data_IF_193038416975
#
_entry.id   IF_193038416975
#
_cell.length_a   1.000
_cell.length_b   1.000
_cell.length_c   1.000
_cell.angle_alpha   90.00
_cell.angle_beta   90.00
_cell.angle_gamma   90.00
#
_symmetry.space_group_name_H-M   'P 1'
#
loop_
_entity.id
_entity.type
_entity.pdbx_description
1 polymer ?
#
# COMPACT_ATOMS: atom_id res chain seq x y z
N UNK A 1 -4.27 1.42 13.73
CA UNK A 1 -4.72 2.53 12.51
C UNK A 1 -4.20 2.67 11.80
N UNK A 2 -4.82 2.36 10.62
CA UNK A 2 -3.46 2.39 9.20
C UNK A 2 -3.60 4.05 8.80
N UNK A 3 -3.24 4.96 9.22
CA UNK A 3 -3.12 6.20 8.29
C UNK A 3 -3.01 6.21 6.82
N UNK A 4 -4.05 6.15 5.98
CA UNK A 4 -3.54 6.69 4.07
C UNK A 4 -3.11 7.68 4.13
N UNK A 5 -3.16 8.69 4.41
CA UNK A 5 -2.81 10.11 4.42
C UNK A 5 -1.35 10.28 3.62
N UNK A 6 -0.45 9.30 4.82
CA UNK A 6 0.87 9.59 4.36
C UNK A 6 1.26 9.13 2.76
N UNK A 7 2.10 9.88 1.66
CA UNK A 7 2.22 9.32 0.50
C UNK A 7 3.19 8.56 0.40
N UNK A 8 4.04 7.73 1.15
CA UNK A 8 4.63 6.59 1.20
C UNK A 8 4.97 6.16 2.85
N UNK A 9 5.17 4.80 2.43
CA UNK A 9 5.51 3.95 4.08
C UNK A 9 6.98 4.59 4.64
N UNK A 10 7.54 5.16 3.83
CA UNK A 10 8.52 5.49 4.20
C UNK A 10 8.68 6.65 5.15
N UNK A 11 7.57 7.31 4.59
CA UNK A 11 7.69 8.52 5.48
C UNK A 11 6.69 8.99 6.13
N UNK A 12 5.98 7.34 6.46
CA UNK A 12 5.26 7.09 7.87
C UNK A 12 6.36 6.98 9.09
N UNK A 13 5.71 8.49 9.99
CA UNK A 13 6.68 8.26 11.46
C UNK A 13 6.59 6.97 12.17
N UNK A 14 8.17 6.88 12.66
CA UNK A 14 8.51 5.36 13.10
C UNK A 14 7.55 5.36 14.58
N UNK A 15 7.05 5.93 15.47
CA UNK A 15 6.26 6.02 16.51
C UNK A 15 5.19 4.98 16.09
N UNK A 16 4.25 5.09 14.77
CA UNK A 16 3.05 4.84 14.38
C UNK A 16 3.61 3.43 13.77
N UNK A 17 4.19 3.17 12.85
CA UNK A 17 5.24 1.77 12.77
C UNK A 17 5.47 0.81 14.02
N UNK A 18 6.28 1.26 14.72
CA UNK A 18 6.48 0.65 16.26
C UNK A 18 5.41 0.38 17.25
N UNK A 19 3.73 1.19 16.94
CA UNK A 19 2.88 0.77 17.74
C UNK A 19 2.06 -0.13 16.95
N UNK A 20 2.12 -0.59 15.44
CA UNK A 20 1.87 -1.75 14.96
C UNK A 20 2.16 -2.49 15.11
N UNK A 21 3.74 -2.98 15.23
CA UNK A 21 4.26 -3.70 15.91
C UNK A 21 4.67 -4.19 17.28
N UNK A 22 3.86 -3.20 18.43
CA UNK A 22 3.44 -3.50 19.24
C UNK A 22 2.72 -4.42 19.76
N UNK A 23 1.61 -3.38 18.88
CA UNK A 23 -0.08 -4.45 18.88
C UNK A 23 0.53 -5.64 18.22
N UNK A 24 1.05 -6.09 17.84
CA UNK A 24 0.88 -7.65 16.90
C UNK A 24 1.80 -8.56 17.61
N UNK A 25 3.12 -8.00 18.30
CA UNK A 25 3.29 -8.61 19.55
C UNK A 25 2.86 -9.09 20.86
N UNK A 26 1.95 -8.10 21.06
CA UNK A 26 0.94 -8.27 21.88
C UNK A 26 -0.05 -9.28 22.06
N UNK A 27 -0.16 -10.01 20.90
CA UNK A 27 -1.59 -11.08 20.49
C UNK A 27 -0.77 -12.53 19.95
N UNK A 28 1.09 -11.96 19.33
CA UNK A 28 0.84 -12.86 18.62
C UNK A 28 2.89 -13.35 19.18
N UNK A 29 2.95 -14.53 19.44
CA UNK A 29 4.60 -14.47 19.79
C UNK A 29 4.90 -15.03 18.38
N UNK A 30 6.09 -14.00 17.48
CA UNK A 30 6.85 -13.74 16.55
C UNK A 30 8.19 -14.65 17.00
N UNK A 31 8.83 -15.36 15.84
CA UNK A 31 9.79 -15.86 15.93
C UNK A 31 10.81 -15.49 14.91
N UNK A 32 10.31 -14.13 14.09
CA UNK A 32 10.68 -13.63 12.97
C UNK A 32 11.53 -12.21 13.36
N UNK A 33 12.28 -11.42 12.56
CA UNK A 33 13.02 -10.10 13.37
C UNK A 33 11.98 -9.22 12.78
N UNK A 34 11.89 -8.26 13.90
CA UNK A 34 11.11 -6.77 13.71
C UNK A 34 10.92 -6.20 12.23
N UNK A 35 12.25 -5.93 11.94
CA UNK A 35 12.68 -5.80 10.22
C UNK A 35 11.89 -6.31 9.65
N UNK A 36 11.76 -7.80 9.19
CA UNK A 36 10.63 -8.54 8.42
C UNK A 36 9.26 -8.01 9.02
N UNK A 37 8.74 -7.96 10.16
CA UNK A 37 7.53 -7.84 10.42
C UNK A 37 7.20 -6.33 9.55
N UNK A 38 7.94 -5.19 10.09
CA UNK A 38 8.09 -3.76 9.57
C UNK A 38 7.72 -3.65 7.93
N UNK A 39 8.47 -4.86 7.21
CA UNK A 39 8.83 -5.02 5.50
C UNK A 39 7.12 -5.55 5.43
N UNK A 40 6.72 -6.64 6.31
CA UNK A 40 5.51 -7.48 6.19
C UNK A 40 4.24 -6.05 6.09
N UNK A 41 3.97 -5.43 7.10
CA UNK A 41 3.58 -4.21 7.46
C UNK A 41 3.50 -2.99 6.44
N UNK A 42 4.37 -2.86 5.90
CA UNK A 42 4.82 -1.66 4.39
C UNK A 42 3.83 -2.30 3.50
N UNK A 43 3.90 -3.36 3.08
CA UNK A 43 3.41 -4.19 2.24
C UNK A 43 1.70 -4.38 2.41
N UNK A 44 1.22 -4.52 3.39
CA UNK A 44 0.10 -4.60 3.66
C UNK A 44 -0.05 -3.09 3.44
N UNK A 45 0.29 -2.64 4.28
CA UNK A 45 -0.16 -0.84 3.77
C UNK A 45 -0.56 -0.05 2.50
N UNK A 46 0.54 -0.52 1.61
CA UNK A 46 0.36 -0.43 0.43
C UNK A 46 -0.76 -0.90 -0.39
N UNK A 47 -0.76 -2.37 -0.54
CA UNK A 47 -1.74 -3.34 -0.55
C UNK A 47 -3.22 -2.43 0.06
N UNK A 48 -3.18 -2.22 1.16
CA UNK A 48 -4.81 -2.05 1.96
C UNK A 48 -4.81 -0.50 1.05
N UNK A 49 -3.66 0.59 0.94
CA UNK A 49 -3.98 1.80 0.09
C UNK A 49 -4.52 1.51 -1.51
N UNK A 50 -4.26 0.93 -1.99
CA UNK A 50 -4.49 0.26 -3.29
C UNK A 50 -5.74 -0.20 -3.55
N UNK A 51 -6.30 -0.86 -2.55
CA UNK A 51 -7.43 -1.54 -2.31
C UNK A 51 -8.42 -0.44 -2.00
N UNK A 52 -8.34 0.56 -0.97
CA UNK A 52 -9.09 1.70 -0.92
C UNK A 52 -8.99 2.10 -2.19
N UNK A 53 -8.28 2.72 -2.88
CA UNK A 53 -7.76 3.52 -4.22
C UNK A 53 -8.90 2.63 -5.22
N UNK A 54 -9.15 1.19 -5.18
CA UNK A 54 -9.68 0.73 -6.53
C UNK A 54 -11.21 0.55 -5.85
N UNK A 55 -11.69 0.61 -4.47
CA UNK A 55 -12.78 0.62 -4.11
C UNK A 55 -13.80 1.86 -4.55
N UNK A 56 -12.82 3.33 -3.56
CA UNK A 56 -13.29 4.07 -3.83
C UNK A 56 -12.80 5.50 -4.34
N UNK A 57 -11.73 5.16 -5.15
CA UNK A 57 -11.65 6.63 -6.18
C UNK A 57 -11.94 6.16 -7.68
N UNK A 58 -12.95 7.36 -7.96
CA UNK A 58 -13.75 6.62 -9.48
C UNK A 58 -12.96 7.52 -9.97
N UNK A 59 -12.64 7.25 -11.36
CA UNK A 59 -11.51 8.49 -12.02
C UNK A 59 -12.74 9.46 -12.20
N UNK A 60 -13.74 9.27 -12.77
CA UNK A 60 -15.06 9.80 -14.05
C UNK A 60 -16.04 10.56 -13.18
N UNK A 61 -15.48 10.63 -12.06
CA UNK A 61 -16.40 11.80 -11.37
C UNK A 61 -15.82 13.20 -10.52
N UNK A 62 -16.27 14.14 -10.27
CA UNK A 62 -16.06 14.99 -9.57
C UNK A 62 -14.85 15.00 -8.32
N UNK A 63 -14.60 15.61 -8.06
CA UNK A 63 -13.39 16.48 -7.25
C UNK A 63 -14.52 16.26 -5.71
N UNK A 64 -15.39 16.96 -6.12
CA UNK A 64 -15.81 17.28 -4.82
C UNK A 64 -16.95 15.18 -3.84
N UNK A 65 -17.37 15.12 -5.80
CA UNK A 65 -17.42 13.43 -5.21
C UNK A 65 -16.78 12.47 -4.67
N UNK A 66 -15.63 12.55 -4.97
CA UNK A 66 -14.59 11.73 -4.92
C UNK A 66 -13.84 11.86 -3.21
N UNK A 67 -14.68 12.73 -2.61
CA UNK A 67 -14.17 13.49 -1.22
C UNK A 67 -15.31 13.15 -0.81
N UNK A 68 -16.60 13.02 -0.86
CA UNK A 68 -17.69 12.39 -0.62
C UNK A 68 -17.70 10.71 -0.24
N UNK A 69 -17.11 10.39 -1.15
CA UNK A 69 -16.94 8.89 -1.12
C UNK A 69 -15.77 8.30 -0.21
N UNK A 70 -16.30 8.59 1.40
CA UNK A 70 -15.31 8.03 2.69
C UNK A 70 -15.36 6.57 2.30
N UNK A 71 -14.47 6.04 2.68
CA UNK A 71 -14.62 4.82 3.06
C UNK A 71 -14.98 4.08 4.60
N UNK A 72 -16.06 3.41 5.07
CA UNK A 72 -16.05 2.55 6.02
C UNK A 72 -15.06 2.49 7.12
N UNK A 73 -15.27 3.39 8.49
CA UNK A 73 -14.17 3.47 9.45
C UNK A 73 -13.09 4.15 8.87
N UNK A 74 -13.06 4.98 8.04
CA UNK A 74 -12.06 5.95 7.83
C UNK A 74 -12.39 7.69 8.19
N UNK A 75 -11.68 8.41 8.56
CA UNK A 75 -11.13 9.51 8.91
C UNK A 75 -11.22 10.49 8.16
N UNK A 76 -12.45 11.10 8.26
CA UNK A 76 -12.38 12.57 7.25
C UNK A 76 -11.04 12.56 6.24
N UNK A 77 -10.40 13.65 7.53
CA UNK A 77 -8.92 13.86 6.94
C UNK A 77 -8.10 13.57 6.05
N UNK A 78 -8.15 11.71 6.71
CA UNK A 78 -7.10 11.07 6.13
C UNK A 78 -7.60 10.91 4.55
N UNK A 79 -8.70 10.46 4.59
CA UNK A 79 -9.41 10.89 2.97
C UNK A 79 -9.51 11.77 1.97
N UNK A 80 -9.16 12.83 2.71
CA UNK A 80 -9.15 14.06 2.08
C UNK A 80 -7.76 14.01 1.43
N UNK A 81 -6.83 13.83 2.38
CA UNK A 81 -5.46 14.07 2.05
C UNK A 81 -4.80 13.51 1.23
N UNK A 82 -5.53 12.09 1.33
CA UNK A 82 -5.11 10.53 0.22
C UNK A 82 -6.05 11.13 -1.02
N UNK A 83 -6.68 11.35 -1.40
CA UNK A 83 -7.70 11.93 -2.56
C UNK A 83 -7.09 13.16 -3.32
N UNK A 84 -6.51 14.23 -2.33
CA UNK A 84 -5.59 15.57 -2.81
C UNK A 84 -4.37 14.37 -3.49
N UNK A 85 -4.05 13.75 -2.82
CA UNK A 85 -2.61 13.43 -3.35
C UNK A 85 -3.13 12.62 -4.45
N UNK A 86 -4.05 11.89 -4.86
CA UNK A 86 -4.03 10.79 -6.18
C UNK A 86 -4.45 11.84 -7.13
N UNK A 87 -5.09 12.89 -6.91
CA UNK A 87 -5.77 14.10 -8.03
C UNK A 87 -4.48 14.92 -8.47
N UNK A 88 -3.45 14.94 -8.04
CA UNK A 88 -2.06 16.04 -7.50
C UNK A 88 -1.39 15.22 -9.43
N UNK A 89 -0.38 16.24 -9.81
CA UNK A 89 0.67 15.99 -10.73
C UNK A 89 1.53 14.59 -10.51
N UNK A 90 1.91 14.72 -9.25
CA UNK A 90 2.59 13.76 -8.64
C UNK A 90 2.03 12.44 -8.65
N UNK A 91 0.79 12.44 -7.94
CA UNK A 91 -0.36 11.13 -7.69
C UNK A 91 0.17 10.71 -9.32
N UNK A 92 -0.72 11.37 -10.36
CA UNK A 92 -0.56 10.90 -11.69
C UNK A 92 0.74 10.33 -12.41
N UNK A 93 1.81 11.01 -12.03
CA UNK A 93 2.83 10.40 -12.29
C UNK A 93 3.25 9.27 -11.64
N UNK A 94 3.36 8.66 -11.07
CA UNK A 94 3.22 7.82 -10.06
C UNK A 94 2.38 6.36 -10.96
N UNK A 95 0.96 6.72 -10.77
CA UNK A 95 0.54 6.28 -11.31
C UNK A 95 0.80 5.79 -12.85
N UNK A 96 1.06 7.07 -13.70
CA UNK A 96 1.46 6.75 -15.15
C UNK A 96 2.74 5.19 -14.96
N UNK A 97 3.80 5.83 -13.86
CA UNK A 97 4.88 4.87 -13.74
C UNK A 97 4.55 2.89 -13.84
N UNK A 98 3.75 3.52 -12.37
CA UNK A 98 3.53 2.06 -11.90
C UNK A 98 2.62 1.14 -13.18
N UNK A 99 1.66 1.69 -13.87
CA UNK A 99 1.21 1.43 -14.77
C UNK A 99 1.85 0.78 -16.21
N UNK A 100 2.88 1.82 -16.85
CA UNK A 100 4.47 1.58 -17.47
C UNK A 100 5.04 0.53 -17.16
N UNK A 101 5.53 0.13 -15.61
CA UNK A 101 6.35 -1.03 -15.46
C UNK A 101 5.70 -2.18 -15.11
N UNK A 102 4.57 -2.06 -14.97
CA UNK A 102 3.73 -3.63 -15.00
C UNK A 102 3.28 -4.25 -16.53
N UNK A 103 3.04 -2.90 -17.22
CA UNK A 103 2.84 -3.26 -18.53
C UNK A 103 4.39 -3.63 -19.65
N UNK A 104 5.62 -3.24 -18.32
CA UNK A 104 6.88 -3.94 -19.14
C UNK A 104 7.06 -5.19 -18.48
N UNK A 105 6.19 -5.84 -17.25
CA UNK A 105 6.97 -6.74 -16.68
C UNK A 105 6.34 -8.14 -17.50
N UNK A 106 7.49 -9.34 -17.91
CA UNK A 106 7.57 -9.83 -18.78
C UNK A 106 6.74 -11.60 -18.00
N UNK A 107 7.79 -11.30 -17.15
CA UNK A 107 7.64 -12.88 -16.35
C UNK A 107 7.16 -12.47 -14.70
N UNK A 108 5.92 -13.07 -14.39
CA UNK A 108 5.59 -12.80 -13.10
C UNK A 108 6.01 -13.98 -12.79
N UNK A 109 7.28 -14.10 -11.59
CA UNK A 109 7.86 -15.15 -10.80
C UNK A 109 6.59 -15.76 -10.36
N UNK A 110 6.35 -17.22 -10.99
CA UNK A 110 5.32 -18.30 -10.18
C UNK A 110 6.06 -19.31 -9.67
N UNK A 111 7.27 -19.55 -9.57
CA UNK A 111 8.16 -20.74 -9.48
C UNK A 111 8.32 -21.13 -8.06
N UNK A 112 7.40 -19.71 -7.18
CA UNK A 112 7.72 -20.40 -5.41
C UNK A 112 8.57 -19.71 -4.91
N UNK A 113 9.21 -20.55 -4.08
CA UNK A 113 10.35 -19.63 -3.34
C UNK A 113 11.61 -21.03 -3.87
N UNK A 114 11.28 -21.44 -5.39
CA UNK A 114 12.42 -22.22 -5.90
C UNK A 114 13.07 -21.16 -6.89
N UNK A 115 14.59 -20.95 -6.75
CA UNK A 115 15.00 -20.44 -8.32
C UNK A 115 14.89 -20.97 -9.72
N UNK A 116 15.91 -20.22 -10.27
CA UNK A 116 15.52 -20.77 -11.63
C UNK A 116 16.31 -21.37 -11.99
N UNK A 117 17.28 -21.33 -11.22
CA UNK A 117 18.79 -22.53 -12.00
C UNK A 117 17.87 -23.98 -11.26
N UNK A 118 16.96 -23.77 -10.40
CA UNK A 118 16.18 -25.28 -9.98
C UNK A 118 15.19 -25.70 -10.48
N UNK A 119 14.66 -24.92 -11.91
CA UNK A 119 13.39 -24.99 -12.46
C UNK A 119 13.76 -25.47 -13.70
N UNK A 120 15.24 -25.29 -14.10
CA UNK A 120 16.05 -25.42 -15.53
C UNK A 120 16.10 -26.94 -15.61
N UNK A 121 16.63 -27.86 -14.21
CA UNK A 121 17.40 -29.00 -13.89
C UNK A 121 16.19 -29.91 -14.57
N UNK A 122 15.12 -29.86 -14.14
CA UNK A 122 13.72 -30.28 -14.48
C UNK A 122 12.93 -31.36 -15.38
#
# INVERSE_FOLDING_TARGET
MSSINYESWHQMLDSNKNQALGNIKERFALEVSDNYVKKALGKNWRDHKSTLKKEYFKKNISLKEKLRNLPPKMLRYQWEDAVRFWNSKKGEDRERVGTSSWQKQKFTHTAGSKSFACVAEA
#
